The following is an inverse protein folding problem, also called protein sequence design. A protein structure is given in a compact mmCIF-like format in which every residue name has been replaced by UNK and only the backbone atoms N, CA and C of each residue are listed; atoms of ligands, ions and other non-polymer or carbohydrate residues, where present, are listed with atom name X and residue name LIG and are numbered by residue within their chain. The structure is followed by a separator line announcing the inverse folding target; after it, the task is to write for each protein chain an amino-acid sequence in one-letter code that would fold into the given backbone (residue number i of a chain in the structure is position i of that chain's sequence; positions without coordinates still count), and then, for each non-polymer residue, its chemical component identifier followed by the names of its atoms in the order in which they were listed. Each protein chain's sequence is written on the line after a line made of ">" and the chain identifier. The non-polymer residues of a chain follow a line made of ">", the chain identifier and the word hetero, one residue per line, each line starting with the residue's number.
data_IF_076888516869
#
_entry.id   IF_076888516869
#
_cell.length_a   1.000
_cell.length_b   1.000
_cell.length_c   1.000
_cell.angle_alpha   90.00
_cell.angle_beta   90.00
_cell.angle_gamma   90.00
#
_symmetry.space_group_name_H-M   'P 1'
#
loop_
_entity.id
_entity.type
_entity.pdbx_description
1 polymer ?
#
# COMPACT_ATOMS: atom_id res chain seq x y z
N UNK A 1 -30.56 33.98 -1.21
CA UNK A 1 -29.29 34.40 -0.32
C UNK A 1 -29.33 33.19 0.68
N UNK A 2 -30.28 32.78 1.49
CA UNK A 2 -30.28 32.01 2.24
C UNK A 2 -29.83 30.87 1.48
N UNK A 3 -30.03 30.26 0.23
CA UNK A 3 -30.11 29.19 -0.60
C UNK A 3 -28.70 29.16 -0.85
N UNK A 4 -27.97 30.29 -1.07
CA UNK A 4 -26.21 29.92 -1.17
C UNK A 4 -25.91 29.99 -0.34
N UNK A 5 -26.23 30.31 1.07
CA UNK A 5 -25.55 30.13 2.06
C UNK A 5 -26.11 28.36 2.51
N UNK A 6 -26.76 27.68 2.01
CA UNK A 6 -26.90 26.37 2.82
C UNK A 6 -25.76 25.77 1.59
N UNK A 7 -26.02 26.18 0.44
CA UNK A 7 -24.75 25.67 -0.89
C UNK A 7 -23.47 25.69 -0.33
N UNK A 8 -22.79 26.66 0.08
CA UNK A 8 -21.91 26.85 0.35
C UNK A 8 -21.43 25.68 1.67
N UNK A 9 -22.08 26.13 2.46
CA UNK A 9 -21.97 25.16 3.81
C UNK A 9 -22.08 23.44 3.47
N UNK A 10 -22.69 23.49 2.53
CA UNK A 10 -22.82 21.78 2.44
C UNK A 10 -21.27 21.46 1.63
N UNK A 11 -20.86 22.50 0.80
CA UNK A 11 -19.87 22.01 0.13
C UNK A 11 -18.34 22.20 1.09
N UNK A 12 -18.67 23.18 1.99
CA UNK A 12 -17.29 22.92 2.88
C UNK A 12 -17.39 21.70 3.74
N UNK A 13 -18.71 21.31 4.95
CA UNK A 13 -18.85 20.07 4.62
C UNK A 13 -18.51 18.76 4.04
N UNK A 14 -17.98 18.45 2.56
CA UNK A 14 -18.29 17.97 1.96
C UNK A 14 -16.64 17.97 1.78
N UNK A 15 -15.81 18.61 1.63
CA UNK A 15 -14.84 18.87 1.40
C UNK A 15 -13.58 18.05 2.71
N UNK A 16 -14.16 18.42 4.50
CA UNK A 16 -13.92 18.86 5.46
C UNK A 16 -14.14 16.45 5.42
N UNK A 17 -14.72 16.33 5.22
CA UNK A 17 -15.48 14.92 5.61
C UNK A 17 -14.16 14.47 4.72
N UNK A 18 -14.66 14.41 3.42
CA UNK A 18 -13.51 13.88 2.33
C UNK A 18 -11.79 13.76 2.67
N UNK A 19 -11.27 14.99 3.27
CA UNK A 19 -10.06 15.19 3.64
C UNK A 19 -9.89 14.64 5.35
N UNK A 20 -10.53 14.52 5.85
CA UNK A 20 -10.62 13.46 7.22
C UNK A 20 -10.30 12.40 6.94
N UNK A 21 -10.81 11.22 6.32
CA UNK A 21 -11.02 10.20 5.98
C UNK A 21 -9.97 9.51 4.85
N UNK A 22 -9.21 10.35 4.05
CA UNK A 22 -8.40 10.00 3.52
C UNK A 22 -6.97 9.78 4.28
N UNK A 23 -6.95 10.62 5.37
CA UNK A 23 -5.67 10.11 6.50
C UNK A 23 -6.05 8.94 7.38
N UNK A 24 -7.09 8.63 7.36
CA UNK A 24 -7.74 7.49 8.25
C UNK A 24 -7.05 5.98 7.92
N UNK A 25 -7.71 6.26 6.71
CA UNK A 25 -8.34 4.57 6.61
C UNK A 25 -6.62 3.76 5.55
N UNK A 26 -5.53 4.25 5.91
CA UNK A 26 -4.55 3.55 4.90
C UNK A 26 -3.63 3.30 6.12
N UNK A 27 -3.84 2.14 6.70
CA UNK A 27 -3.09 1.43 7.85
C UNK A 27 -3.22 -0.07 7.28
N UNK A 28 -1.85 -0.63 7.58
CA UNK A 28 -1.41 -1.67 7.54
C UNK A 28 -1.83 -2.74 8.64
N UNK A 29 -2.61 -3.69 8.68
CA UNK A 29 -2.76 -4.37 9.98
C UNK A 29 -2.15 -5.69 9.66
N UNK A 30 -1.94 -6.52 10.97
CA UNK A 30 -1.61 -7.84 11.29
C UNK A 30 -3.09 -8.66 10.86
N UNK A 31 -2.61 -10.39 11.07
CA UNK A 31 -3.86 -11.00 11.14
C UNK A 31 -4.67 -10.60 12.51
N UNK A 32 -4.22 -10.62 13.23
CA UNK A 32 -4.52 -10.16 14.64
C UNK A 32 -5.57 -8.26 14.87
N UNK A 33 -5.11 -7.60 13.58
CA UNK A 33 -6.22 -6.36 13.47
C UNK A 33 -5.37 -5.31 14.39
N UNK A 34 -3.81 -5.50 14.66
CA UNK A 34 -2.81 -4.71 15.35
C UNK A 34 -2.33 -4.36 13.89
N UNK A 35 -2.73 -2.66 14.19
CA UNK A 35 -1.40 -1.56 13.10
C UNK A 35 -0.26 -1.85 13.21
N UNK A 36 0.03 -2.12 12.59
CA UNK A 36 1.84 -2.09 12.01
C UNK A 36 2.64 -1.66 11.21
N UNK A 37 1.59 -0.98 10.48
CA UNK A 37 2.54 0.07 9.64
C UNK A 37 1.23 0.94 9.05
N UNK A 38 2.04 1.90 8.53
CA UNK A 38 1.21 2.98 7.26
C UNK A 38 1.27 3.14 5.99
N UNK A 39 0.85 2.49 4.81
CA UNK A 39 0.89 3.38 3.63
C UNK A 39 -0.02 4.46 3.37
N UNK A 40 0.90 5.78 2.87
CA UNK A 40 0.01 6.86 2.46
C UNK A 40 -0.07 6.64 0.73
N UNK A 41 -1.02 7.72 0.79
CA UNK A 41 -1.56 7.61 -1.17
C UNK A 41 -0.16 7.77 -1.64
N UNK A 42 0.38 8.92 -1.01
CA UNK A 42 1.96 9.33 -1.98
C UNK A 42 3.31 7.81 -2.42
N UNK A 43 2.87 7.22 -1.31
CA UNK A 43 4.01 6.11 -1.34
C UNK A 43 4.64 6.22 -0.25
N UNK A 44 4.29 7.04 0.88
CA UNK A 44 5.34 6.89 2.25
C UNK A 44 4.54 6.21 2.75
N UNK A 45 5.89 5.01 3.24
CA UNK A 45 5.47 3.80 4.40
C UNK A 45 6.11 4.28 5.59
N UNK A 46 5.04 4.55 6.80
CA UNK A 46 5.76 4.61 8.42
C UNK A 46 5.44 3.56 9.37
N UNK A 47 6.48 3.26 10.23
CA UNK A 47 6.01 1.74 10.98
C UNK A 47 4.97 2.59 12.19
N UNK A 48 4.28 1.57 12.79
CA UNK A 48 3.85 1.89 14.35
C UNK A 48 4.34 2.75 15.03
N UNK A 49 5.64 3.30 15.08
CA UNK A 49 5.03 4.43 15.40
C UNK A 49 5.43 5.93 15.27
N UNK A 50 4.97 5.89 13.66
CA UNK A 50 4.77 7.02 12.65
C UNK A 50 5.73 7.40 12.73
N UNK A 51 7.31 6.96 12.31
CA UNK A 51 8.29 6.96 11.56
C UNK A 51 8.17 6.59 9.99
N UNK A 52 8.65 7.14 8.98
CA UNK A 52 8.78 7.10 7.48
C UNK A 52 10.20 6.16 7.66
N UNK A 53 10.06 5.19 6.95
CA UNK A 53 10.63 3.82 6.87
C UNK A 53 10.89 3.75 5.66
N UNK A 54 10.41 4.20 4.80
CA UNK A 54 10.45 3.57 3.15
C UNK A 54 9.39 4.63 2.35
N UNK A 55 10.29 4.96 1.03
CA UNK A 55 8.87 5.56 -0.14
C UNK A 55 9.08 5.02 -1.10
N UNK A 56 7.77 4.71 -1.61
CA UNK A 56 7.35 3.84 -2.87
C UNK A 56 7.17 4.89 -3.88
N UNK A 57 7.95 5.03 -4.93
CA UNK A 57 7.76 6.44 -5.53
C UNK A 57 6.80 6.26 -6.88
N UNK A 58 6.33 7.24 -7.28
CA UNK A 58 5.32 6.95 -8.59
C UNK A 58 6.09 6.62 -9.72
N UNK A 59 7.79 6.58 -10.05
CA UNK A 59 8.08 5.65 -10.88
C UNK A 59 8.71 4.77 -10.65
N UNK A 60 7.95 3.29 -9.35
CA UNK A 60 8.44 2.58 -9.36
C UNK A 60 9.79 1.82 -8.29
N UNK A 61 10.23 3.32 -7.76
CA UNK A 61 11.62 2.98 -6.91
C UNK A 61 11.14 2.78 -5.87
N UNK A 62 11.49 2.27 -4.62
CA UNK A 62 11.78 1.94 -3.65
C UNK A 62 12.84 2.25 -2.96
N UNK A 63 12.96 3.47 -2.24
CA UNK A 63 14.13 3.53 -1.22
C UNK A 63 13.62 3.83 0.61
N UNK A 64 14.63 3.71 1.27
CA UNK A 64 14.34 3.29 2.34
C UNK A 64 14.54 4.79 2.52
N UNK A 65 14.68 5.35 4.21
CA UNK A 65 14.60 6.55 4.76
C UNK A 65 15.80 7.58 4.69
N UNK A 66 17.01 6.61 4.21
CA UNK A 66 18.06 7.39 3.70
C UNK A 66 18.52 7.48 2.15
N UNK A 67 16.70 7.58 1.62
CA UNK A 67 17.01 7.42 0.09
C UNK A 67 18.04 6.25 -0.49
N UNK A 68 18.04 5.43 -0.04
CA UNK A 68 18.67 3.76 -0.87
C UNK A 68 17.66 2.95 -1.62
N UNK A 69 18.18 2.72 -2.38
CA UNK A 69 17.19 1.99 -3.53
C UNK A 69 17.31 0.86 -3.00
N UNK A 70 16.17 0.34 -2.57
CA UNK A 70 15.96 -1.13 -2.08
C UNK A 70 15.49 -2.04 -3.01
N UNK A 71 14.90 -1.46 -3.80
CA UNK A 71 14.13 -2.06 -5.02
C UNK A 71 13.22 -1.56 -6.48
N UNK A 72 12.55 -2.01 -6.92
CA UNK A 72 11.33 -1.40 -8.28
C UNK A 72 10.86 -2.22 -8.54
N UNK A 73 9.26 -1.63 -8.78
CA UNK A 73 8.51 -2.40 -9.50
C UNK A 73 7.73 -1.49 -10.40
N UNK A 74 8.09 -2.46 -11.07
CA UNK A 74 7.69 -1.30 -13.15
C UNK A 74 6.01 -1.47 -13.06
N UNK A 75 5.45 -1.15 -14.16
CA UNK A 75 4.24 -0.56 -14.61
C UNK A 75 3.44 -2.03 -14.60
N UNK A 76 4.28 -3.32 -15.20
CA UNK A 76 3.51 -4.50 -15.40
C UNK A 76 3.70 -5.27 -14.28
N UNK A 77 3.90 -4.90 -13.18
CA UNK A 77 4.01 -5.43 -12.20
C UNK A 77 5.30 -6.10 -11.68
N UNK A 78 6.41 -5.84 -12.39
CA UNK A 78 7.56 -6.83 -11.84
C UNK A 78 8.39 -6.05 -10.91
N UNK A 79 8.41 -7.04 -10.25
CA UNK A 79 9.56 -6.58 -8.75
C UNK A 79 10.94 -7.02 -8.77
N UNK A 80 11.93 -5.99 -8.78
CA UNK A 80 13.45 -6.30 -8.60
C UNK A 80 13.80 -6.50 -7.31
N UNK A 81 15.00 -6.13 -6.53
CA UNK A 81 15.84 -5.68 -5.28
C UNK A 81 16.35 -4.81 -5.66
N UNK A 82 17.39 -4.72 -5.04
CA UNK A 82 18.32 -3.23 -5.28
C UNK A 82 19.58 -3.82 -6.33
N UNK A 83 19.81 -5.06 -6.39
CA UNK A 83 20.70 -5.65 -7.75
C UNK A 83 19.70 -5.83 -9.20
N UNK A 84 19.08 -5.21 -9.29
CA UNK A 84 17.88 -5.16 -10.41
C UNK A 84 17.80 -6.77 -11.14
N UNK A 85 17.77 -7.58 -10.01
CA UNK A 85 17.53 -8.80 -9.94
C UNK A 85 15.97 -9.31 -10.19
N UNK A 86 15.23 -9.67 -10.99
CA UNK A 86 13.54 -10.31 -10.44
C UNK A 86 13.45 -11.26 -9.76
N UNK A 87 12.58 -10.42 -8.50
CA UNK A 87 12.14 -11.44 -7.16
C UNK A 87 10.97 -12.01 -7.59
N UNK A 88 10.06 -11.32 -8.24
CA UNK A 88 8.55 -11.40 -8.28
C UNK A 88 7.41 -11.00 -9.47
N UNK A 89 6.14 -11.06 -9.20
CA UNK A 89 5.23 -10.29 -9.61
C UNK A 89 4.32 -9.87 -9.14
N UNK A 90 3.65 -8.70 -9.02
CA UNK A 90 2.37 -8.69 -8.77
C UNK A 90 1.59 -8.37 -9.85
N UNK A 91 -0.09 -9.52 -10.15
CA UNK A 91 -0.43 -9.31 -11.23
C UNK A 91 -1.87 -7.87 -11.36
N UNK A 92 -2.56 -7.98 -11.84
CA UNK A 92 -3.04 -6.93 -11.83
C UNK A 92 -4.72 -6.86 -11.03
N UNK A 93 -4.44 -8.30 -10.78
CA UNK A 93 -6.06 -9.06 -9.63
C UNK A 93 -5.35 -9.11 -8.29
N UNK A 94 -4.13 -8.17 -7.89
CA UNK A 94 -3.60 -8.49 -6.72
C UNK A 94 -3.06 -10.03 -6.22
N UNK A 95 -3.04 -10.83 -7.42
CA UNK A 95 -1.81 -12.06 -7.11
C UNK A 95 -0.35 -12.01 -7.19
N UNK A 96 0.21 -12.53 -6.30
CA UNK A 96 1.67 -12.49 -5.89
C UNK A 96 2.20 -13.68 -6.29
N UNK A 97 3.18 -13.24 -7.40
CA UNK A 97 4.32 -14.77 -7.53
C UNK A 97 5.46 -13.99 -7.44
N UNK A 98 6.34 -15.25 -6.70
CA UNK A 98 7.77 -15.27 -6.23
C UNK A 98 9.07 -15.46 -8.02
N UNK A 99 9.81 -15.44 -7.81
CA UNK A 99 10.81 -15.57 -9.27
C UNK A 99 10.67 -16.53 -9.49
N UNK A 100 10.26 -17.63 -9.21
CA UNK A 100 9.85 -19.32 -9.82
C UNK A 100 8.35 -19.05 -10.53
N UNK A 101 8.00 -18.11 -10.31
CA UNK A 101 6.42 -18.11 -10.95
C UNK A 101 5.60 -18.71 -10.16
N UNK A 102 5.83 -19.02 -8.69
CA UNK A 102 5.61 -19.83 -7.90
C UNK A 102 3.93 -18.52 -7.26
N UNK A 103 2.82 -19.30 -7.01
CA UNK A 103 1.77 -18.34 -6.13
C UNK A 103 2.02 -18.38 -4.84
N UNK A 104 2.15 -17.15 -4.30
CA UNK A 104 2.63 -16.46 -3.05
C UNK A 104 1.65 -16.32 -1.75
N UNK A 105 0.25 -15.57 -2.49
CA UNK A 105 -0.44 -15.07 -2.07
C UNK A 105 -1.17 -14.23 -2.76
N UNK A 106 -1.99 -13.18 -2.52
CA UNK A 106 -3.09 -12.19 -3.09
C UNK A 106 -3.30 -11.14 -1.83
N UNK A 107 -3.63 -10.08 -2.80
CA UNK A 107 -4.25 -8.54 -1.93
C UNK A 107 -5.38 -8.70 -2.65
N UNK A 108 -6.74 -8.53 -2.04
CA UNK A 108 -7.56 -8.76 -2.33
C UNK A 108 -8.28 -7.49 -2.70
N UNK A 109 -9.15 -6.64 -3.48
CA UNK A 109 -9.66 -5.45 -3.37
C UNK A 109 -10.36 -5.04 -2.14
N UNK A 110 -10.73 -5.65 -1.12
CA UNK A 110 -11.31 -5.14 0.18
C UNK A 110 -10.21 -5.01 1.11
N UNK A 111 -9.30 -5.34 0.34
CA UNK A 111 -7.69 -4.67 1.72
C UNK A 111 -7.11 -6.09 2.40
N UNK A 112 -8.36 -7.29 1.83
CA UNK A 112 -7.76 -8.36 2.79
C UNK A 112 -6.45 -9.26 2.10
N UNK A 113 -5.29 -9.52 2.99
CA UNK A 113 -4.28 -10.33 2.34
C UNK A 113 -4.30 -11.82 2.78
N UNK A 114 -3.92 -12.32 2.07
CA UNK A 114 -3.60 -14.11 2.32
C UNK A 114 -2.77 -14.79 1.99
N UNK A 115 -2.10 -15.88 2.21
CA UNK A 115 -0.78 -16.19 1.81
C UNK A 115 -1.13 -17.76 0.92
N UNK A 116 -0.48 -18.28 0.64
CA UNK A 116 -0.53 -19.14 -0.85
C UNK A 116 -1.51 -20.15 0.23
N UNK A 117 -1.91 -20.75 1.38
CA UNK A 117 -2.32 -21.18 1.68
C UNK A 117 -3.56 -20.83 2.35
N UNK A 118 -4.47 -19.81 1.65
CA UNK A 118 -5.39 -18.80 1.83
C UNK A 118 -5.43 -18.60 3.02
N UNK A 119 -4.63 -18.70 4.00
CA UNK A 119 -4.83 -17.66 5.29
C UNK A 119 -4.43 -16.35 5.41
N UNK A 120 -5.55 -15.70 5.90
CA UNK A 120 -5.51 -14.43 6.18
C UNK A 120 -3.81 -14.09 7.11
N UNK A 121 -3.63 -12.84 6.69
CA UNK A 121 -2.03 -12.63 7.31
C UNK A 121 -1.45 -11.13 7.41
N UNK A 122 -3.07 -10.70 6.86
CA UNK A 122 -3.14 -9.09 7.82
C UNK A 122 -4.33 -8.51 6.40
N UNK A 123 -3.90 -7.15 6.62
CA UNK A 123 -5.17 -6.27 5.83
C UNK A 123 -4.64 -4.79 5.42
N UNK A 124 -5.10 -4.50 4.47
CA UNK A 124 -4.65 -3.18 3.95
C UNK A 124 -5.66 -2.08 3.40
N UNK A 125 -6.41 -1.99 3.82
CA UNK A 125 -8.10 -1.11 3.60
C UNK A 125 -7.54 0.07 2.94
N UNK A 126 -7.91 0.17 1.78
CA UNK A 126 -7.77 1.51 0.73
C UNK A 126 -5.93 1.87 0.81
N UNK A 127 -5.37 1.05 0.95
CA UNK A 127 -3.86 1.04 0.35
C UNK A 127 -3.95 0.62 -0.90
N UNK A 128 -3.20 0.96 -2.08
CA UNK A 128 -3.14 0.99 -3.49
C UNK A 128 -2.98 -0.70 -3.44
N UNK A 129 -3.54 -1.73 -3.61
CA UNK A 129 -2.42 -3.19 -3.71
C UNK A 129 -1.31 -3.39 -4.07
N UNK A 130 -0.69 -2.97 -5.42
CA UNK A 130 0.29 -2.76 -5.77
C UNK A 130 1.37 -2.81 -4.30
N UNK A 131 1.28 -1.46 -3.75
CA UNK A 131 1.86 -1.18 -1.94
C UNK A 131 1.83 -2.14 -1.49
N UNK A 132 0.65 -2.48 -1.09
CA UNK A 132 0.52 -4.06 0.15
C UNK A 132 1.02 -5.15 0.15
N UNK A 133 0.90 -5.38 -1.43
CA UNK A 133 1.65 -6.44 -1.99
C UNK A 133 3.22 -5.83 -1.70
N UNK A 134 4.01 -5.06 -2.28
CA UNK A 134 5.33 -4.84 -2.00
C UNK A 134 5.71 -5.06 -0.02
N UNK A 135 4.53 -4.58 0.66
CA UNK A 135 5.02 -4.52 2.42
C UNK A 135 4.77 -6.33 2.71
N UNK A 136 3.91 -6.85 2.60
CA UNK A 136 3.73 -8.38 2.27
C UNK A 136 4.56 -9.05 2.10
N UNK A 137 5.06 -9.46 0.52
CA UNK A 137 5.91 -10.50 0.24
C UNK A 137 6.79 -10.30 -0.75
N UNK A 138 7.31 -9.32 -0.53
CA UNK A 138 9.01 -9.36 -0.68
C UNK A 138 9.96 -8.50 0.03
N UNK A 139 9.76 -8.42 0.95
CA UNK A 139 10.76 -8.65 2.20
C UNK A 139 11.60 -7.29 2.08
N UNK A 140 11.36 -5.99 0.85
CA UNK A 140 12.15 -4.91 0.76
C UNK A 140 11.88 -3.89 1.79
N UNK A 141 10.95 -3.79 2.73
CA UNK A 141 10.83 -2.55 3.56
C UNK A 141 10.50 -3.43 5.17
#
# INVERSE_FOLDING_TARGET
>A
MRNIVKGILALLLSIVVTGAQMGQSQTIRDKNNSTIARIDSDGTVRNSSNSTIAHINSNGDIRDSSNRLLGTVSSDGTVRNSNNSYIGKIESDGTVRNRNNSYVGKVYQDGTVRNSNNSTIGYAKDVPVRYAAIYFFFDLI
#
